data_IF_654060908933
#
_entry.id   IF_654060908933
#
_cell.length_a   1.000
_cell.length_b   1.000
_cell.length_c   1.000
_cell.angle_alpha   90.00
_cell.angle_beta   90.00
_cell.angle_gamma   90.00
#
_symmetry.space_group_name_H-M   'P 1'
#
loop_
_entity.id
_entity.type
_entity.pdbx_description
1 polymer ?
#
# COMPACT_ATOMS: atom_id res chain seq x y z
N UNK A 1 30.83 -32.19 -3.16
CA UNK A 1 29.37 -32.39 -2.60
C UNK A 1 28.77 -30.79 -2.56
N UNK A 2 28.04 -30.42 -3.65
CA UNK A 2 27.03 -29.41 -3.44
C UNK A 2 26.22 -29.43 -2.42
N UNK A 3 26.22 -28.26 -1.53
CA UNK A 3 25.17 -28.09 -0.66
C UNK A 3 23.87 -27.29 -1.03
N UNK A 4 22.88 -27.93 -0.53
CA UNK A 4 21.87 -28.08 -0.91
C UNK A 4 20.69 -26.81 -0.35
N UNK A 5 20.71 -25.65 -0.90
CA UNK A 5 20.22 -24.59 -0.01
C UNK A 5 18.88 -24.63 -0.14
N UNK A 6 18.59 -24.50 1.15
CA UNK A 6 17.22 -24.82 1.97
C UNK A 6 15.80 -23.51 1.15
N UNK A 7 15.30 -24.30 0.11
CA UNK A 7 14.38 -23.53 -0.33
C UNK A 7 13.40 -22.10 1.23
N UNK A 8 13.35 -21.39 1.21
CA UNK A 8 13.44 -20.65 2.39
C UNK A 8 11.52 -20.50 2.36
N UNK A 9 10.58 -21.58 2.81
CA UNK A 9 8.97 -21.73 2.52
C UNK A 9 8.40 -19.96 2.72
N UNK A 10 8.02 -19.26 1.80
CA UNK A 10 7.00 -18.02 1.71
C UNK A 10 6.09 -18.42 2.77
N UNK A 11 6.32 -17.01 3.01
CA UNK A 11 5.52 -16.59 4.49
C UNK A 11 3.99 -16.82 3.99
N UNK A 12 2.93 -17.03 4.49
CA UNK A 12 1.37 -17.17 4.44
C UNK A 12 1.38 -15.87 4.58
N UNK A 13 0.56 -15.15 3.11
CA UNK A 13 -0.21 -13.92 2.92
C UNK A 13 -1.36 -13.74 3.76
N UNK A 14 -1.34 -12.96 5.13
CA UNK A 14 -2.60 -12.59 5.99
C UNK A 14 -3.50 -11.17 5.37
N UNK A 15 -4.73 -11.77 4.65
CA UNK A 15 -5.56 -10.99 4.28
C UNK A 15 -6.53 -10.61 5.32
N UNK A 16 -7.30 -9.38 5.33
CA UNK A 16 -8.03 -8.85 6.25
C UNK A 16 -9.22 -8.04 5.41
N UNK A 17 -10.93 -8.42 6.02
CA UNK A 17 -11.76 -8.16 5.08
C UNK A 17 -12.24 -6.74 5.64
N UNK A 18 -12.45 -5.65 4.77
CA UNK A 18 -13.23 -4.48 4.93
C UNK A 18 -14.35 -4.33 4.17
N UNK A 19 -15.06 -3.77 5.20
CA UNK A 19 -16.71 -3.46 4.53
C UNK A 19 -17.27 -2.36 4.85
N UNK A 20 -17.58 -1.66 3.73
CA UNK A 20 -18.39 -0.43 4.23
C UNK A 20 -19.76 0.14 3.15
N UNK A 21 -20.50 0.59 3.64
CA UNK A 21 -21.99 1.12 2.47
C UNK A 21 -21.54 2.16 1.87
N UNK A 22 -21.95 1.98 0.61
CA UNK A 22 -22.05 3.23 -0.21
C UNK A 22 -23.45 3.71 -0.68
N UNK A 23 -23.19 4.98 -0.72
CA UNK A 23 -24.58 5.37 -1.36
C UNK A 23 -25.12 4.74 -2.87
N UNK A 24 -26.42 5.09 -2.93
CA UNK A 24 -26.88 4.12 -4.50
C UNK A 24 -26.19 5.20 -5.24
N UNK A 25 -26.16 6.02 -5.24
CA UNK A 25 -25.76 6.76 -6.18
C UNK A 25 -24.26 6.79 -6.78
N UNK A 26 -22.90 6.64 -5.51
CA UNK A 26 -22.12 6.27 -5.65
C UNK A 26 -21.67 4.93 -6.10
N UNK A 27 -22.31 3.81 -6.06
CA UNK A 27 -22.73 2.37 -6.54
C UNK A 27 -22.69 2.69 -8.04
N UNK A 28 -23.84 3.32 -8.45
CA UNK A 28 -24.58 3.54 -9.78
C UNK A 28 -23.12 4.26 -10.64
N UNK A 29 -22.51 4.87 -9.96
CA UNK A 29 -21.14 5.79 -10.91
C UNK A 29 -20.09 4.71 -10.98
N UNK A 30 -19.59 4.41 -9.63
CA UNK A 30 -18.98 2.80 -10.02
C UNK A 30 -19.49 1.92 -10.85
N UNK A 31 -19.99 1.42 -10.84
CA UNK A 31 -21.07 0.22 -11.63
C UNK A 31 -20.77 0.64 -13.26
N UNK A 32 -21.10 2.14 -13.92
CA UNK A 32 -21.06 2.25 -14.81
C UNK A 32 -19.72 2.44 -14.93
N UNK A 33 -18.87 3.02 -14.49
CA UNK A 33 -17.46 2.95 -14.83
C UNK A 33 -16.66 1.37 -15.10
N UNK A 34 -17.04 0.38 -14.14
CA UNK A 34 -16.64 -0.76 -13.90
C UNK A 34 -17.50 -1.71 -15.49
N UNK A 35 -18.66 -0.69 -16.17
CA UNK A 35 -19.43 -1.41 -17.25
C UNK A 35 -18.55 -1.40 -18.44
N UNK A 36 -18.26 -0.13 -18.41
CA UNK A 36 -17.39 0.55 -19.88
C UNK A 36 -16.03 0.31 -20.01
N UNK A 37 -14.79 -0.29 -18.63
CA UNK A 37 -13.36 -0.57 -18.39
C UNK A 37 -13.60 -2.69 -18.45
N UNK A 38 -14.64 -2.66 -18.29
CA UNK A 38 -14.86 -4.35 -18.26
C UNK A 38 -13.80 -4.75 -17.00
N UNK A 39 -13.88 -3.77 -15.74
CA UNK A 39 -13.08 -4.24 -14.71
C UNK A 39 -14.69 -4.68 -13.34
N UNK A 40 -14.14 -5.29 -12.49
CA UNK A 40 -15.10 -5.41 -11.36
C UNK A 40 -15.12 -4.07 -10.25
N UNK A 41 -15.92 -4.08 -9.44
CA UNK A 41 -15.87 -3.05 -8.34
C UNK A 41 -14.59 -3.42 -7.10
N UNK A 42 -14.64 -4.24 -6.98
CA UNK A 42 -13.34 -4.73 -5.89
C UNK A 42 -12.06 -4.67 -6.72
N UNK A 43 -11.76 -5.04 -8.09
CA UNK A 43 -10.67 -4.52 -8.70
C UNK A 43 -10.43 -3.11 -8.62
N UNK A 44 -11.52 -1.99 -9.08
CA UNK A 44 -11.42 -0.93 -9.18
C UNK A 44 -11.12 -0.07 -8.14
N UNK A 45 -11.65 -0.89 -6.38
CA UNK A 45 -11.13 -0.22 -5.30
C UNK A 45 -10.04 -0.17 -4.81
N UNK A 46 -9.22 -2.06 -5.46
CA UNK A 46 -8.17 -2.03 -4.84
C UNK A 46 -7.13 -1.45 -5.31
N UNK A 47 -7.42 -0.94 -6.68
CA UNK A 47 -6.40 -0.28 -7.61
C UNK A 47 -6.64 1.31 -7.69
N UNK A 48 -7.51 2.10 -7.32
CA UNK A 48 -7.94 2.92 -6.80
C UNK A 48 -7.36 3.76 -5.29
N UNK A 49 -7.14 2.66 -4.55
CA UNK A 49 -6.43 2.53 -3.02
C UNK A 49 -5.31 2.39 -3.34
N UNK A 50 -5.06 1.59 -4.19
CA UNK A 50 -2.93 1.62 -3.84
C UNK A 50 -2.79 2.98 -4.71
N UNK A 51 -3.39 3.27 -5.67
CA UNK A 51 -2.96 4.62 -6.59
C UNK A 51 -2.66 5.74 -5.28
N UNK A 52 -3.73 5.72 -4.51
CA UNK A 52 -4.07 7.06 -3.72
C UNK A 52 -3.01 6.83 -2.96
N UNK A 53 -2.66 5.83 -2.36
CA UNK A 53 -1.84 5.29 -1.15
C UNK A 53 -0.27 5.63 -1.71
N UNK A 54 -0.21 4.85 -2.79
CA UNK A 54 1.01 5.27 -3.79
C UNK A 54 1.73 6.44 -3.80
N UNK A 55 0.63 7.79 -3.94
CA UNK A 55 0.28 9.45 -4.71
C UNK A 55 0.35 10.02 -2.96
N UNK A 56 -0.09 9.33 -1.92
CA UNK A 56 0.17 10.38 -1.03
C UNK A 56 1.22 9.58 0.66
N UNK A 57 1.21 8.34 0.11
CA UNK A 57 2.42 7.55 1.17
C UNK A 57 3.83 8.40 1.42
N UNK A 58 4.24 9.04 0.25
CA UNK A 58 5.52 9.89 0.28
C UNK A 58 5.54 10.87 1.13
N UNK A 59 4.26 11.52 0.94
CA UNK A 59 3.79 12.83 1.59
C UNK A 59 3.92 12.50 3.01
N UNK A 60 2.81 11.77 3.39
CA UNK A 60 2.90 11.27 4.53
C UNK A 60 4.40 10.90 5.23
N UNK A 61 5.23 10.34 4.81
CA UNK A 61 6.64 9.28 4.89
C UNK A 61 7.10 10.45 5.20
N UNK A 62 7.20 11.46 4.52
CA UNK A 62 7.95 12.95 4.43
C UNK A 62 7.24 14.09 5.74
N UNK A 63 6.26 13.66 6.12
CA UNK A 63 6.04 14.26 7.24
C UNK A 63 6.90 13.61 8.82
N UNK A 64 7.95 13.66 8.89
CA UNK A 64 8.30 13.59 10.06
C UNK A 64 8.90 12.26 10.73
N UNK A 65 9.42 11.49 10.42
CA UNK A 65 10.33 10.69 11.79
C UNK A 65 10.57 11.79 12.67
N UNK A 66 10.37 11.93 13.51
CA UNK A 66 10.76 12.95 14.87
C UNK A 66 12.31 11.94 14.94
N UNK A 67 13.69 12.69 14.61
CA UNK A 67 14.58 12.23 14.70
C UNK A 67 14.56 12.63 16.30
N UNK A 68 14.99 10.80 17.36
CA UNK A 68 14.41 10.94 18.54
C UNK A 68 15.99 11.56 18.84
N UNK A 69 15.51 12.44 19.65
CA UNK A 69 16.42 13.30 20.78
C UNK A 69 18.41 12.71 21.27
N UNK A 70 18.31 10.99 21.09
CA UNK A 70 19.21 10.59 21.69
C UNK A 70 19.84 9.93 19.79
N UNK A 71 19.90 10.23 18.80
CA UNK A 71 20.36 9.91 17.58
C UNK A 71 21.69 10.50 17.19
N UNK A 72 22.27 9.46 17.29
CA UNK A 72 23.86 10.46 17.41
C UNK A 72 24.36 10.29 16.01
N UNK A 73 24.89 11.62 15.80
CA UNK A 73 25.48 11.73 14.39
C UNK A 73 26.33 11.43 13.79
N UNK A 74 26.53 10.13 13.47
CA UNK A 74 27.83 9.27 13.43
C UNK A 74 28.66 9.88 12.50
N UNK A 75 27.92 10.57 11.48
CA UNK A 75 28.32 10.55 10.10
C UNK A 75 28.80 12.46 9.47
N UNK A 76 29.08 13.32 10.80
CA UNK A 76 29.87 14.41 10.63
C UNK A 76 31.20 14.40 10.31
N UNK A 77 31.53 13.81 9.60
CA UNK A 77 33.25 14.10 9.09
C UNK A 77 33.22 14.66 7.87
N UNK A 78 33.64 16.19 8.40
CA UNK A 78 34.52 17.17 7.38
C UNK A 78 33.74 18.19 6.97
N UNK A 79 33.95 19.37 7.51
CA UNK A 79 33.89 20.98 6.43
C UNK A 79 34.91 21.61 7.31
#
# INVERSE_FOLDING_TARGET
MAQKLSKSRRKKVKYKSLSFKLSNKEYNRIARYCKKHKLTPNKLIKKSLRTYVSHIGPIIDQEELPVSENQLTIFDFGA
#
